data_IF_819308818568
#
_entry.id   IF_819308818568
#
_cell.length_a   1.000
_cell.length_b   1.000
_cell.length_c   1.000
_cell.angle_alpha   90.00
_cell.angle_beta   90.00
_cell.angle_gamma   90.00
#
_symmetry.space_group_name_H-M   'P 1'
#
loop_
_entity.id
_entity.type
_entity.pdbx_description
1 polymer ?
#
# COMPACT_ATOMS: atom_id res chain seq x y z
N UNK A 1 25.19 -55.01 -5.99
CA UNK A 1 23.63 -54.42 -6.31
C UNK A 1 23.40 -53.08 -6.07
N UNK A 2 22.81 -52.42 -7.04
CA UNK A 2 22.89 -50.85 -7.06
C UNK A 2 21.62 -50.61 -6.63
N UNK A 3 21.21 -50.05 -5.61
CA UNK A 3 19.84 -49.49 -5.00
C UNK A 3 19.81 -48.09 -6.07
N UNK A 4 19.00 -48.03 -6.50
CA UNK A 4 18.06 -46.88 -6.87
C UNK A 4 17.58 -45.95 -6.09
N UNK A 5 17.84 -45.09 -5.76
CA UNK A 5 17.02 -43.49 -4.18
C UNK A 5 16.92 -42.83 -5.61
N UNK A 6 15.44 -43.12 -5.99
CA UNK A 6 14.50 -42.70 -6.81
C UNK A 6 13.88 -41.78 -5.55
N UNK A 7 14.38 -40.07 -5.76
CA UNK A 7 13.59 -39.04 -4.61
C UNK A 7 12.30 -38.76 -5.37
N UNK A 8 11.22 -38.61 -4.92
CA UNK A 8 10.47 -37.78 -5.12
C UNK A 8 10.50 -36.28 -4.69
N UNK A 9 10.63 -35.63 -6.14
CA UNK A 9 10.43 -34.23 -5.59
C UNK A 9 9.08 -33.79 -6.12
N UNK A 10 8.59 -33.85 -5.34
CA UNK A 10 6.61 -33.42 -5.04
C UNK A 10 6.75 -31.73 -5.44
N UNK A 11 6.29 -31.55 -6.44
CA UNK A 11 5.92 -29.62 -6.41
C UNK A 11 5.66 -29.54 -5.00
N UNK A 12 6.37 -28.25 -4.54
CA UNK A 12 5.80 -27.44 -3.79
C UNK A 12 5.84 -25.92 -4.63
N UNK A 13 5.39 -25.87 -5.53
CA UNK A 13 5.02 -24.83 -6.09
C UNK A 13 4.04 -24.30 -5.98
N UNK A 14 4.02 -23.07 -5.35
CA UNK A 14 2.61 -21.90 -5.68
C UNK A 14 1.87 -21.44 -5.18
N UNK A 15 1.03 -22.62 -3.61
CA UNK A 15 0.03 -21.92 -3.07
C UNK A 15 0.78 -21.47 -1.73
N UNK A 16 1.56 -21.06 -1.45
CA UNK A 16 2.07 -20.68 -0.15
C UNK A 16 0.97 -19.10 -0.08
N UNK A 17 0.52 -18.80 1.05
CA UNK A 17 -0.21 -17.52 1.47
C UNK A 17 1.23 -16.89 1.36
N UNK A 18 1.25 -15.61 1.05
CA UNK A 18 1.96 -14.40 1.04
C UNK A 18 1.79 -13.93 2.40
N UNK A 19 3.03 -14.93 3.13
CA UNK A 19 3.26 -14.03 4.71
C UNK A 19 3.87 -12.62 4.84
N UNK A 20 4.62 -11.95 3.80
CA UNK A 20 5.06 -10.74 3.57
C UNK A 20 3.92 -9.66 4.42
N UNK A 21 4.99 -8.84 5.22
CA UNK A 21 3.89 -7.55 5.90
C UNK A 21 3.50 -7.14 4.72
N UNK A 22 2.40 -6.40 4.85
CA UNK A 22 1.77 -5.08 4.21
C UNK A 22 1.22 -4.68 4.82
N UNK A 23 2.53 -3.64 4.94
CA UNK A 23 2.42 -1.99 5.34
C UNK A 23 3.57 -1.44 4.50
N UNK A 24 3.54 -0.22 4.81
CA UNK A 24 4.01 1.01 4.03
C UNK A 24 5.50 1.11 4.17
N UNK A 25 6.24 0.62 5.42
CA UNK A 25 7.42 0.37 5.74
C UNK A 25 7.94 -1.08 4.71
N UNK A 26 7.06 -1.89 4.89
CA UNK A 26 7.97 -3.01 3.77
C UNK A 26 8.07 -3.40 2.29
N UNK A 27 6.79 -2.09 2.04
CA UNK A 27 6.35 -2.19 0.39
C UNK A 27 7.27 -1.52 0.10
N UNK A 28 7.76 -0.45 1.02
CA UNK A 28 8.77 0.84 0.39
C UNK A 28 10.30 0.19 0.33
N UNK A 29 10.99 -0.22 1.41
CA UNK A 29 12.38 -1.06 1.87
C UNK A 29 12.27 -2.04 0.54
N UNK A 30 11.17 -3.21 0.21
CA UNK A 30 11.64 -4.03 -0.12
C UNK A 30 11.07 -4.04 -2.03
N UNK A 31 10.82 -3.53 -1.55
CA UNK A 31 9.66 -3.24 -3.20
C UNK A 31 10.10 -1.73 -3.98
N UNK A 32 9.25 -0.74 -3.72
CA UNK A 32 9.70 0.63 -4.18
C UNK A 32 10.72 1.13 -4.33
N UNK A 33 11.69 1.22 -2.99
CA UNK A 33 13.41 1.73 -2.37
C UNK A 33 14.29 1.02 -3.72
N UNK A 34 14.35 -0.36 -3.95
CA UNK A 34 15.12 -0.74 -4.67
C UNK A 34 14.78 -0.79 -6.61
N UNK A 35 13.42 -0.66 -6.62
CA UNK A 35 13.11 -1.11 -8.25
C UNK A 35 12.31 0.45 -8.73
N UNK A 36 12.41 1.41 -7.74
CA UNK A 36 11.38 2.49 -8.25
C UNK A 36 12.26 3.53 -7.99
N UNK A 37 12.95 3.90 -6.79
CA UNK A 37 13.61 4.51 -5.52
C UNK A 37 14.88 4.75 -5.70
N UNK A 38 15.20 4.17 -6.72
CA UNK A 38 16.56 4.25 -7.15
C UNK A 38 17.27 5.64 -7.73
N UNK A 39 18.60 5.65 -7.88
CA UNK A 39 18.47 7.22 -8.40
C UNK A 39 18.52 7.76 -9.59
N UNK A 40 18.11 6.46 -10.38
CA UNK A 40 17.71 7.26 -11.91
C UNK A 40 16.47 7.56 -11.98
N UNK A 41 15.27 7.34 -11.30
CA UNK A 41 13.71 7.86 -11.75
C UNK A 41 13.13 8.44 -10.93
N UNK A 42 12.86 7.64 -10.03
CA UNK A 42 11.94 8.27 -8.18
C UNK A 42 12.21 8.95 -6.92
N UNK A 43 13.96 8.68 -6.81
CA UNK A 43 14.32 9.08 -5.81
C UNK A 43 14.27 10.22 -5.43
N UNK A 44 15.23 10.85 -4.30
CA UNK A 44 15.07 12.06 -4.04
C UNK A 44 15.69 13.07 -4.40
N UNK A 45 17.16 12.51 -5.09
CA UNK A 45 17.59 13.29 -6.36
C UNK A 45 17.17 13.75 -7.56
N UNK A 46 16.29 12.51 -8.09
CA UNK A 46 15.99 12.57 -9.46
C UNK A 46 14.57 13.30 -9.84
N UNK A 47 13.45 12.68 -8.60
CA UNK A 47 12.05 13.27 -8.41
C UNK A 47 11.13 12.87 -9.85
N UNK A 48 11.57 12.07 -10.24
CA UNK A 48 10.63 11.80 -11.87
C UNK A 48 9.28 11.87 -11.51
N UNK A 49 8.58 12.60 -12.45
CA UNK A 49 6.76 12.99 -12.09
C UNK A 49 6.75 13.78 -10.37
N UNK A 50 7.77 14.13 -9.94
CA UNK A 50 7.30 15.12 -8.49
C UNK A 50 7.15 13.44 -7.29
N UNK A 51 7.48 12.09 -7.83
CA UNK A 51 7.48 10.89 -7.41
C UNK A 51 8.56 10.49 -6.52
N UNK A 52 8.74 10.22 -5.48
CA UNK A 52 9.59 9.50 -4.29
C UNK A 52 9.40 8.55 -3.47
N UNK A 53 10.61 7.39 -3.86
CA UNK A 53 9.92 6.41 -3.26
C UNK A 53 11.47 5.61 -2.55
N UNK A 54 12.18 6.61 -2.70
CA UNK A 54 13.56 5.80 -2.06
C UNK A 54 13.79 6.03 -0.51
N UNK A 55 12.85 6.43 0.46
CA UNK A 55 12.96 6.20 1.84
C UNK A 55 11.39 6.00 1.97
N UNK A 56 10.77 5.60 3.47
CA UNK A 56 9.68 5.28 3.37
C UNK A 56 8.94 6.61 3.76
N UNK A 57 9.44 7.66 4.68
CA UNK A 57 8.91 9.14 4.73
C UNK A 57 8.57 9.61 3.74
N UNK A 58 9.88 9.49 2.26
CA UNK A 58 9.43 10.03 1.17
C UNK A 58 8.20 9.15 0.50
N UNK A 59 8.16 7.95 0.73
CA UNK A 59 6.78 7.23 -0.03
C UNK A 59 5.77 7.40 0.44
N UNK A 60 5.77 7.91 1.93
CA UNK A 60 4.73 8.59 2.97
C UNK A 60 3.96 9.65 1.59
N UNK A 61 4.70 10.73 2.09
CA UNK A 61 4.62 12.02 1.04
C UNK A 61 4.52 11.96 -0.28
N UNK A 62 4.89 11.05 -0.73
CA UNK A 62 3.91 11.10 -2.33
C UNK A 62 2.72 10.59 -2.24
N UNK A 63 2.34 9.49 -1.86
CA UNK A 63 1.12 8.98 -1.40
C UNK A 63 0.26 10.10 -0.74
N UNK A 64 0.54 10.51 -0.09
CA UNK A 64 -0.25 11.85 0.35
C UNK A 64 -0.25 12.95 -0.52
N UNK A 65 0.30 13.22 -1.19
CA UNK A 65 0.22 14.25 -2.05
C UNK A 65 -0.73 14.04 -3.64
N UNK A 66 -0.75 12.98 -3.80
CA UNK A 66 -1.17 11.89 -5.08
C UNK A 66 -1.62 11.11 -4.69
N UNK A 67 -3.31 11.12 -4.32
CA UNK A 67 -4.13 10.59 -3.58
C UNK A 67 -4.45 9.02 -5.09
N UNK A 68 -4.45 9.92 -6.43
CA UNK A 68 -4.41 8.79 -7.54
C UNK A 68 -3.82 7.62 -7.23
N UNK A 69 -2.42 7.57 -6.50
CA UNK A 69 -1.95 6.53 -6.86
C UNK A 69 -2.16 5.18 -5.98
N UNK A 70 -2.91 5.43 -4.91
CA UNK A 70 -3.44 4.51 -4.20
C UNK A 70 -5.10 4.34 -3.89
N UNK A 71 -5.92 5.90 -4.54
CA UNK A 71 -7.13 5.51 -4.61
C UNK A 71 -7.90 4.59 -5.33
N UNK A 72 -8.74 4.02 -5.07
CA UNK A 72 -10.13 3.09 -5.65
C UNK A 72 -10.67 4.39 -6.05
N UNK A 73 -11.15 5.13 -7.48
CA UNK A 73 -12.51 5.27 -7.32
C UNK A 73 -13.11 5.40 -6.53
N UNK A 74 -13.55 6.44 -6.15
CA UNK A 74 -15.29 6.02 -5.19
C UNK A 74 -16.30 5.81 -5.51
N UNK A 75 -16.40 5.64 -6.49
CA UNK A 75 -17.94 5.06 -7.61
C UNK A 75 -17.51 3.79 -8.38
N UNK A 76 -16.26 3.27 -8.33
CA UNK A 76 -15.93 2.39 -8.99
C UNK A 76 -14.90 1.26 -8.68
N UNK A 77 -15.30 0.56 -7.60
CA UNK A 77 -14.18 -0.26 -7.04
C UNK A 77 -13.38 -1.32 -8.31
N UNK A 78 -13.97 -1.33 -9.55
CA UNK A 78 -13.41 -2.17 -10.48
C UNK A 78 -12.17 -1.50 -10.96
N UNK A 79 -11.72 -0.08 -10.59
CA UNK A 79 -11.44 1.19 -10.90
C UNK A 79 -9.72 0.22 -10.69
N UNK A 80 -8.33 -0.06 -10.87
CA UNK A 80 -7.25 -0.30 -10.81
C UNK A 80 -6.51 0.87 -10.31
N UNK A 81 -6.05 1.11 -9.42
CA UNK A 81 -5.14 2.39 -8.23
C UNK A 81 -4.31 2.47 -9.42
N UNK A 82 -3.78 3.90 -9.46
CA UNK A 82 -3.09 4.74 -10.30
C UNK A 82 -1.51 3.55 -9.94
N UNK A 83 -1.03 3.20 -8.98
CA UNK A 83 0.09 2.78 -8.60
C UNK A 83 0.37 1.53 -9.33
N UNK A 84 -0.52 0.50 -9.66
CA UNK A 84 -0.91 -0.99 -10.01
C UNK A 84 -0.97 -0.45 -11.77
N UNK A 85 -2.23 0.48 -12.19
CA UNK A 85 -1.75 0.29 -13.85
C UNK A 85 -0.55 0.60 -14.07
N UNK A 86 0.43 1.88 -13.62
CA UNK A 86 1.67 1.97 -13.81
C UNK A 86 2.63 0.79 -13.89
N UNK A 87 2.47 -0.40 -13.02
CA UNK A 87 3.18 -1.38 -12.76
C UNK A 87 3.22 -2.16 -13.93
N UNK A 88 1.45 -2.33 -14.61
CA UNK A 88 0.95 -3.64 -15.22
C UNK A 88 1.00 -3.41 -16.95
N UNK A 89 0.70 -1.85 -16.76
CA UNK A 89 0.09 -1.66 -18.54
C UNK A 89 0.93 -1.01 -18.64
N UNK A 90 1.78 -0.77 -20.11
CA UNK A 90 2.17 -0.04 -20.77
C UNK A 90 1.17 1.46 -21.79
N UNK A 91 0.65 2.08 -20.83
CA UNK A 91 -0.33 3.20 -22.03
C UNK A 91 0.13 4.27 -22.89
N UNK A 92 -0.49 4.69 -23.86
CA UNK A 92 -0.26 5.99 -24.50
C UNK A 92 0.55 7.02 -24.25
N UNK A 93 1.84 6.99 -24.30
CA UNK A 93 2.86 8.27 -23.79
C UNK A 93 3.05 8.07 -22.47
N UNK A 94 2.77 6.87 -21.54
CA UNK A 94 3.61 6.55 -19.92
C UNK A 94 3.84 5.00 -20.16
N UNK A 95 4.72 4.80 -20.33
CA UNK A 95 5.43 3.35 -20.36
C UNK A 95 4.97 2.89 -18.74
N UNK A 96 5.02 1.48 -18.97
CA UNK A 96 5.01 0.57 -17.49
C UNK A 96 6.06 0.51 -16.84
N UNK A 97 6.15 1.13 -15.73
CA UNK A 97 7.30 1.04 -14.75
C UNK A 97 7.38 -0.14 -13.59
N UNK A 98 8.40 -1.13 -13.16
CA UNK A 98 10.03 -0.01 -13.69
C UNK A 98 10.10 0.10 -15.24
N UNK A 99 10.45 0.74 -15.65
CA UNK A 99 11.36 1.17 -17.05
C UNK A 99 11.98 -0.50 -17.66
N UNK A 100 12.81 -1.01 -16.96
CA UNK A 100 13.46 -1.79 -17.23
C UNK A 100 13.23 -3.01 -17.45
N UNK A 101 12.60 -3.42 -16.32
CA UNK A 101 11.81 -4.74 -16.07
C UNK A 101 10.85 -4.32 -14.78
N UNK A 102 10.03 -5.46 -15.16
CA UNK A 102 8.87 -5.55 -14.82
C UNK A 102 8.79 -6.48 -13.19
N UNK A 103 7.58 -5.49 -12.35
CA UNK A 103 8.53 -6.24 -11.30
C UNK A 103 7.72 -7.99 -11.16
N UNK A 104 8.64 -8.50 -9.94
CA UNK A 104 7.59 -9.92 -9.59
C UNK A 104 5.97 -9.88 -9.74
N UNK A 105 5.68 -10.52 -10.40
CA UNK A 105 3.99 -11.11 -10.23
C UNK A 105 3.86 -11.14 -8.27
N UNK A 106 4.41 -11.49 -7.47
CA UNK A 106 3.95 -11.76 -6.12
C UNK A 106 4.53 -9.78 -5.75
N UNK A 107 5.18 -9.16 -6.04
CA UNK A 107 5.19 -7.98 -5.27
C UNK A 107 4.18 -6.83 -6.12
N UNK A 108 3.58 -7.35 -7.00
CA UNK A 108 2.47 -6.64 -7.93
C UNK A 108 1.43 -6.73 -7.21
N UNK A 109 1.22 -8.22 -7.10
CA UNK A 109 -0.15 -8.85 -5.68
C UNK A 109 0.23 -8.45 -4.23
N UNK A 110 0.97 -7.99 -4.03
CA UNK A 110 1.43 -7.69 -2.18
C UNK A 110 0.94 -6.36 -2.44
N UNK A 111 1.69 -5.41 -3.36
CA UNK A 111 0.88 -3.76 -3.20
C UNK A 111 -0.40 -3.82 -3.86
N UNK A 112 -1.05 -4.48 -4.75
CA UNK A 112 -2.69 -4.26 -4.76
C UNK A 112 -3.26 -5.21 -3.77
N UNK A 113 -2.96 -5.73 -2.72
CA UNK A 113 -3.89 -6.36 -1.53
C UNK A 113 -2.98 -5.28 -0.70
N UNK A 114 -1.83 -4.96 -0.62
CA UNK A 114 -1.66 -3.51 0.59
C UNK A 114 -3.05 -2.64 0.27
N UNK A 115 -2.94 -2.00 -0.72
CA UNK A 115 -3.89 -0.91 -1.34
C UNK A 115 -5.26 -1.17 -0.87
N UNK A 116 -5.80 -2.54 -1.19
CA UNK A 116 -7.24 -3.26 -0.69
C UNK A 116 -7.26 -3.32 0.45
N UNK A 117 -6.65 -3.04 1.15
CA UNK A 117 -6.51 -2.96 2.88
C UNK A 117 -6.53 -1.77 3.26
N UNK A 118 -6.77 -0.64 2.40
CA UNK A 118 -6.03 0.68 2.74
C UNK A 118 -5.27 0.88 3.03
N UNK A 119 -4.26 1.01 2.52
CA UNK A 119 -2.87 1.30 1.98
C UNK A 119 -2.14 1.61 3.75
N UNK A 120 -2.12 0.86 4.94
CA UNK A 120 -1.69 0.37 6.30
C UNK A 120 -0.68 1.49 6.37
N UNK A 121 -0.33 2.17 6.87
CA UNK A 121 0.70 2.91 7.24
C UNK A 121 1.13 4.27 6.20
N UNK A 122 0.26 4.46 5.29
CA UNK A 122 0.60 5.78 4.70
C UNK A 122 0.14 6.80 5.62
N UNK A 123 -1.51 6.76 6.03
CA UNK A 123 -2.54 7.87 6.36
C UNK A 123 -2.01 7.60 8.42
N UNK A 124 -1.22 7.67 8.97
CA UNK A 124 -1.47 7.37 10.32
C UNK A 124 -1.92 7.78 11.41
N UNK A 125 -3.28 6.95 11.24
CA UNK A 125 -4.28 6.99 12.17
C UNK A 125 -5.31 8.57 12.20
N UNK A 126 -4.98 9.73 11.60
CA UNK A 126 -6.16 10.52 11.49
C UNK A 126 -6.41 10.81 10.04
N UNK A 127 -7.40 10.68 9.68
CA UNK A 127 -8.11 10.96 8.05
C UNK A 127 -6.79 11.65 7.79
N UNK A 128 -6.32 11.73 6.44
CA UNK A 128 -5.38 12.45 5.48
C UNK A 128 -4.96 11.86 4.42
N UNK A 129 -5.86 11.42 3.68
CA UNK A 129 -5.12 11.19 2.34
C UNK A 129 -5.96 11.43 1.01
N UNK A 130 -7.19 11.70 1.46
CA UNK A 130 -8.44 12.50 0.33
C UNK A 130 -8.93 13.17 0.90
N UNK A 131 -8.32 14.65 0.07
CA UNK A 131 -8.76 15.78 0.25
C UNK A 131 -10.28 16.40 -0.06
N UNK A 132 -11.03 17.09 0.36
CA UNK A 132 -12.23 17.57 0.79
C UNK A 132 -13.61 16.64 0.79
N UNK A 133 -13.37 16.01 1.30
CA UNK A 133 -14.67 15.11 2.33
C UNK A 133 -14.21 15.27 4.39
N UNK A 134 -14.55 16.39 4.82
CA UNK A 134 -14.55 16.38 6.29
C UNK A 134 -15.52 15.39 6.56
N UNK A 135 -14.87 14.04 6.30
CA UNK A 135 -15.83 12.96 7.44
C UNK A 135 -15.01 13.73 8.91
N UNK A 136 -15.60 14.25 9.61
CA UNK A 136 -14.85 13.98 11.25
C UNK A 136 -14.77 12.84 11.82
N UNK A 137 -14.20 12.24 12.57
CA UNK A 137 -13.93 11.11 13.19
C UNK A 137 -15.23 9.96 13.33
N UNK A 138 -15.02 9.12 12.11
CA UNK A 138 -16.56 8.44 11.70
C UNK A 138 -16.04 6.93 11.21
N UNK A 139 -15.48 5.79 11.65
CA UNK A 139 -15.20 4.47 11.24
C UNK A 139 -16.54 3.85 10.55
N UNK A 140 -17.50 4.41 9.47
CA UNK A 140 -18.35 3.64 9.31
C UNK A 140 -18.92 3.42 7.82
N UNK A 141 -18.34 3.29 7.03
CA UNK A 141 -18.96 3.38 5.60
C UNK A 141 -18.12 3.14 5.04
N UNK A 142 -16.64 2.63 4.45
CA UNK A 142 -15.73 1.77 4.09
C UNK A 142 -15.57 0.41 4.76
N UNK A 143 -15.79 0.42 5.72
CA UNK A 143 -15.95 -1.01 6.22
C UNK A 143 -17.06 -2.09 6.03
N UNK A 144 -18.27 -1.47 6.24
CA UNK A 144 -19.33 -2.63 6.44
C UNK A 144 -19.10 -3.55 5.14
N UNK A 145 -18.76 -3.28 4.01
CA UNK A 145 -18.37 -4.43 3.02
C UNK A 145 -17.35 -5.13 2.96
N UNK A 146 -15.87 -4.77 4.01
CA UNK A 146 -15.26 -6.51 4.09
C UNK A 146 -14.79 -6.95 5.15
N UNK A 147 -15.67 -6.58 6.10
CA UNK A 147 -15.53 -7.26 7.42
C UNK A 147 -16.07 -8.87 7.65
N UNK A 148 -16.76 -9.67 6.62
CA UNK A 148 -17.14 -10.53 6.55
C UNK A 148 -15.50 -11.88 5.94
N UNK A 149 -14.53 -11.20 5.50
CA UNK A 149 -13.18 -11.98 5.35
C UNK A 149 -12.33 -12.09 6.42
N UNK A 150 -12.55 -11.59 7.69
CA UNK A 150 -11.82 -11.93 8.55
C UNK A 150 -10.13 -11.62 9.00
N UNK A 151 -9.89 -11.14 10.19
CA UNK A 151 -8.79 -10.59 10.76
C UNK A 151 -7.81 -9.77 10.51
N UNK A 152 -8.41 -8.89 10.88
CA UNK A 152 -7.55 -7.97 11.80
C UNK A 152 -7.96 -7.88 13.18
N UNK A 153 -6.85 -7.78 13.87
CA UNK A 153 -7.20 -7.34 15.54
C UNK A 153 -7.19 -5.62 15.58
N UNK A 154 -7.95 -5.24 16.21
CA UNK A 154 -8.25 -3.86 16.05
C UNK A 154 -7.82 -3.38 17.52
N UNK A 155 -6.67 -4.38 18.44
CA UNK A 155 -5.77 -4.02 18.92
C UNK A 155 -4.50 -3.89 18.36
N UNK A 156 -3.78 -4.15 17.30
CA UNK A 156 -2.54 -3.75 16.90
C UNK A 156 -2.75 -2.57 16.02
N UNK A 157 -3.53 -1.86 15.62
CA UNK A 157 -3.26 -0.50 15.68
C UNK A 157 -3.60 0.35 16.75
N UNK A 158 -2.14 0.60 17.62
CA UNK A 158 -2.01 1.73 18.25
C UNK A 158 -2.81 3.09 17.94
N UNK A 159 -3.53 3.49 18.77
CA UNK A 159 -4.77 4.60 18.94
C UNK A 159 -3.82 5.18 18.21
N UNK A 160 -3.42 5.96 17.65
CA UNK A 160 -2.89 7.91 17.15
C UNK A 160 -4.03 8.65 17.31
N UNK A 161 -4.79 8.80 18.40
CA UNK A 161 -6.24 9.43 18.30
C UNK A 161 -6.21 9.46 20.45
N UNK A 162 -5.72 8.89 20.95
CA UNK A 162 -5.85 9.83 22.21
C UNK A 162 -5.84 10.84 22.30
N UNK A 163 -6.29 12.05 22.19
CA UNK A 163 -6.03 13.37 23.04
C UNK A 163 -6.25 12.75 24.68
N UNK A 164 -5.16 12.81 25.09
CA UNK A 164 -4.45 12.20 26.06
C UNK A 164 -5.53 11.84 27.50
N UNK A 165 -5.63 10.77 27.98
CA UNK A 165 -6.43 10.70 29.29
C UNK A 165 -7.80 11.75 29.88
N UNK A 166 -8.28 12.94 29.52
CA UNK A 166 -9.54 13.40 29.97
C UNK A 166 -10.16 14.01 28.96
N UNK A 167 -11.26 13.50 29.19
CA UNK A 167 -12.92 13.01 28.36
C UNK A 167 -13.17 14.31 28.02
N UNK A 168 -12.46 14.29 26.86
CA UNK A 168 -12.30 15.71 25.65
C UNK A 168 -12.95 15.31 24.25
N UNK A 169 -13.86 15.75 23.44
CA UNK A 169 -15.24 15.69 21.98
C UNK A 169 -14.15 16.19 21.46
N UNK A 170 -13.87 15.79 20.30
CA UNK A 170 -13.34 16.66 19.23
C UNK A 170 -14.86 17.19 18.51
N UNK A 171 -15.00 18.48 18.93
CA UNK A 171 -15.96 19.81 17.68
C UNK A 171 -14.90 20.26 16.77
N UNK A 172 -15.11 20.42 15.85
CA UNK A 172 -14.20 21.25 14.59
C UNK A 172 -13.11 21.31 14.79
N UNK A 173 -12.18 19.94 14.69
CA UNK A 173 -10.81 20.09 14.47
C UNK A 173 -9.73 20.37 15.65
N UNK A 174 -10.41 20.98 16.85
CA UNK A 174 -9.48 21.14 17.90
C UNK A 174 -9.81 19.73 19.21
N UNK A 175 -8.84 19.01 20.13
CA UNK A 175 -8.93 18.89 20.83
C UNK A 175 -9.27 19.60 22.13
N UNK A 176 -10.92 19.68 22.64
CA UNK A 176 -11.03 20.77 23.68
C UNK A 176 -11.68 19.98 24.71
#
# INVERSE_FOLDING_TARGET
MRLAVAALVLAACGTAVDERPRNLDYITEAILAPSCGAAVCHSSFRQADGLVFDTVDNARNTFQNDPQLIGFDEGDPTKTPGLVLNLTIEQAGAPRMPYDQPLPDADVELIEDWLKHGAPGVCNGVRACLGNFTVGCTTARFFDKYTELGAYDLNDLKPANNCGAQNKVCMAGVCQ
#
